data_IF_755896128727
#
_entry.id   IF_755896128727
#
_cell.length_a   1.000
_cell.length_b   1.000
_cell.length_c   1.000
_cell.angle_alpha   90.00
_cell.angle_beta   90.00
_cell.angle_gamma   90.00
#
_symmetry.space_group_name_H-M   'P 1'
#
loop_
_entity.id
_entity.type
_entity.pdbx_description
1 polymer ?
#
# COMPACT_ATOMS: atom_id res chain seq x y z
N UNK A 1 -31.43 -108.63 -67.67
CA UNK A 1 -32.60 -108.18 -67.84
C UNK A 1 -32.96 -109.11 -66.44
N UNK A 2 -33.96 -108.24 -65.63
CA UNK A 2 -34.64 -108.53 -64.19
C UNK A 2 -33.74 -109.49 -63.12
N UNK A 3 -33.54 -108.83 -61.91
CA UNK A 3 -34.51 -108.90 -61.20
C UNK A 3 -35.20 -109.95 -59.85
N UNK A 4 -35.17 -110.34 -58.99
CA UNK A 4 -35.73 -109.72 -57.43
C UNK A 4 -35.45 -110.89 -56.40
N UNK A 5 -35.51 -111.09 -55.53
CA UNK A 5 -35.20 -110.12 -54.93
C UNK A 5 -34.50 -111.30 -53.14
N UNK A 6 -34.60 -110.00 -51.75
CA UNK A 6 -34.82 -110.19 -50.41
C UNK A 6 -34.12 -111.05 -49.19
N UNK A 7 -34.02 -109.93 -48.63
CA UNK A 7 -33.95 -110.18 -46.56
C UNK A 7 -32.71 -110.92 -45.99
N UNK A 8 -32.01 -110.18 -45.58
CA UNK A 8 -32.40 -110.01 -44.44
C UNK A 8 -31.57 -108.83 -43.38
N UNK A 9 -32.71 -108.52 -41.91
CA UNK A 9 -32.14 -107.80 -40.95
C UNK A 9 -32.64 -108.04 -39.87
N UNK A 10 -32.11 -108.39 -38.73
CA UNK A 10 -32.43 -107.87 -37.49
C UNK A 10 -30.59 -107.49 -37.19
N UNK A 11 -30.51 -106.56 -35.73
CA UNK A 11 -30.70 -105.49 -35.19
C UNK A 11 -30.07 -105.60 -33.83
N UNK A 12 -30.02 -104.51 -33.47
CA UNK A 12 -29.28 -103.62 -31.96
C UNK A 12 -27.69 -104.58 -32.02
N UNK A 13 -26.94 -103.63 -31.07
CA UNK A 13 -27.34 -102.63 -30.57
C UNK A 13 -26.65 -101.12 -30.32
N UNK A 14 -27.12 -100.06 -29.53
CA UNK A 14 -26.87 -99.01 -29.75
C UNK A 14 -25.99 -98.46 -28.01
N UNK A 15 -25.30 -98.00 -28.91
CA UNK A 15 -24.11 -96.97 -27.63
C UNK A 15 -23.65 -95.70 -28.54
N UNK A 16 -24.68 -94.81 -28.56
CA UNK A 16 -24.16 -93.11 -29.07
C UNK A 16 -23.66 -93.23 -27.87
N UNK A 17 -22.34 -92.80 -27.39
CA UNK A 17 -21.90 -92.54 -26.60
C UNK A 17 -21.10 -91.73 -26.50
N UNK A 18 -21.34 -90.18 -26.17
CA UNK A 18 -20.90 -89.17 -26.32
C UNK A 18 -19.56 -88.77 -25.08
N UNK A 19 -18.52 -89.57 -25.10
CA UNK A 19 -17.27 -89.08 -23.80
C UNK A 19 -15.90 -89.23 -24.90
N UNK A 20 -14.82 -87.91 -23.64
CA UNK A 20 -13.92 -87.79 -24.31
C UNK A 20 -13.68 -86.53 -25.92
N UNK A 21 -14.26 -85.35 -25.54
CA UNK A 21 -13.05 -84.78 -26.21
C UNK A 21 -13.27 -83.54 -24.79
N UNK A 22 -12.28 -84.06 -24.37
CA UNK A 22 -11.89 -83.39 -22.94
C UNK A 22 -10.77 -82.04 -23.56
N UNK A 23 -11.50 -81.10 -24.03
CA UNK A 23 -11.10 -79.97 -24.61
C UNK A 23 -10.34 -78.94 -23.54
N UNK A 24 -9.19 -79.33 -23.49
CA UNK A 24 -8.39 -78.31 -22.10
C UNK A 24 -8.93 -76.50 -22.26
N UNK A 25 -8.87 -76.16 -21.22
CA UNK A 25 -9.84 -75.19 -20.64
C UNK A 25 -9.26 -74.13 -21.03
N UNK A 26 -9.00 -73.02 -21.96
CA UNK A 26 -7.80 -72.18 -22.37
C UNK A 26 -7.52 -71.50 -21.13
N UNK A 27 -5.76 -71.72 -20.50
CA UNK A 27 -5.53 -70.93 -19.47
C UNK A 27 -5.64 -69.75 -19.86
N UNK A 28 -5.48 -68.67 -20.31
CA UNK A 28 -5.48 -67.96 -20.54
C UNK A 28 -7.05 -66.90 -20.90
N UNK A 29 -8.22 -67.48 -20.37
CA UNK A 29 -9.28 -67.06 -20.47
C UNK A 29 -9.02 -66.85 -18.48
N UNK A 30 -8.26 -67.77 -18.08
CA UNK A 30 -8.21 -67.11 -16.07
C UNK A 30 -7.36 -66.16 -16.54
N UNK A 31 -6.56 -65.77 -17.20
CA UNK A 31 -5.52 -64.94 -17.00
C UNK A 31 -6.51 -63.10 -17.68
N UNK A 32 -6.75 -63.48 -18.53
CA UNK A 32 -8.03 -62.51 -18.89
C UNK A 32 -8.81 -62.19 -18.55
N UNK A 33 -9.22 -62.86 -17.73
CA UNK A 33 -10.48 -62.61 -16.41
C UNK A 33 -9.99 -61.83 -15.17
N UNK A 34 -8.13 -62.46 -15.04
CA UNK A 34 -7.79 -61.71 -13.46
C UNK A 34 -7.29 -59.97 -14.68
N UNK A 35 -6.69 -59.99 -15.49
CA UNK A 35 -5.98 -58.67 -16.25
C UNK A 35 -7.55 -58.23 -16.21
N UNK A 36 -8.70 -58.32 -16.76
CA UNK A 36 -10.02 -57.37 -17.04
C UNK A 36 -10.73 -57.22 -15.70
N UNK A 37 -10.37 -57.62 -14.62
CA UNK A 37 -10.94 -57.41 -12.91
C UNK A 37 -9.41 -56.31 -12.77
N UNK A 38 -8.29 -56.70 -12.82
CA UNK A 38 -7.03 -55.75 -12.32
C UNK A 38 -7.21 -54.19 -13.05
N UNK A 39 -7.79 -54.38 -14.45
CA UNK A 39 -7.98 -53.21 -14.98
C UNK A 39 -9.25 -52.07 -14.73
N UNK A 40 -10.38 -52.64 -14.37
CA UNK A 40 -11.65 -51.82 -13.93
C UNK A 40 -11.22 -51.44 -12.58
N UNK A 41 -10.44 -52.23 -11.63
CA UNK A 41 -10.20 -52.14 -10.16
C UNK A 41 -9.04 -50.35 -10.39
N UNK A 42 -8.03 -50.87 -11.67
CA UNK A 42 -6.92 -49.58 -11.65
C UNK A 42 -7.88 -48.51 -12.48
N UNK A 43 -9.10 -48.01 -12.95
CA UNK A 43 -9.27 -47.81 -13.91
C UNK A 43 -10.27 -46.67 -12.98
N UNK A 44 -10.81 -47.26 -11.93
CA UNK A 44 -11.81 -46.79 -10.57
C UNK A 44 -10.56 -45.75 -9.91
N UNK A 45 -9.55 -45.99 -9.60
CA UNK A 45 -8.81 -45.71 -8.62
C UNK A 45 -8.10 -44.87 -9.71
N UNK A 46 -7.41 -44.62 -10.43
CA UNK A 46 -7.60 -43.24 -11.41
C UNK A 46 -7.92 -42.42 -11.67
N UNK A 47 -9.66 -42.82 -12.09
CA UNK A 47 -10.88 -41.31 -11.82
C UNK A 47 -10.71 -40.88 -10.21
N UNK A 48 -10.60 -41.95 -9.36
CA UNK A 48 -10.83 -40.71 -8.03
C UNK A 48 -9.62 -40.46 -7.66
N UNK A 49 -8.48 -40.48 -8.10
CA UNK A 49 -7.23 -39.71 -7.84
C UNK A 49 -7.19 -38.82 -8.57
N UNK A 50 -7.56 -38.42 -10.06
CA UNK A 50 -7.62 -37.72 -10.75
C UNK A 50 -8.65 -36.25 -10.11
N UNK A 51 -9.73 -36.74 -9.36
CA UNK A 51 -10.87 -35.84 -8.99
C UNK A 51 -10.20 -35.49 -7.54
N UNK A 52 -9.30 -36.15 -6.74
CA UNK A 52 -8.42 -35.19 -5.37
C UNK A 52 -7.27 -34.44 -6.37
N UNK A 53 -6.71 -34.80 -7.38
CA UNK A 53 -5.75 -33.70 -7.96
C UNK A 53 -6.46 -32.73 -8.49
N UNK A 54 -7.94 -32.92 -8.94
CA UNK A 54 -8.82 -31.48 -9.29
C UNK A 54 -8.88 -30.53 -8.28
N UNK A 55 -9.59 -31.18 -6.87
CA UNK A 55 -9.40 -30.49 -6.00
C UNK A 55 -8.51 -29.74 -5.30
N UNK A 56 -7.21 -30.90 -5.12
CA UNK A 56 -6.09 -29.81 -4.75
C UNK A 56 -5.59 -28.66 -5.81
N UNK A 57 -5.76 -28.98 -7.00
CA UNK A 57 -5.30 -27.63 -8.03
C UNK A 57 -6.50 -26.57 -8.10
N UNK A 58 -7.65 -26.69 -7.56
CA UNK A 58 -8.37 -25.58 -7.64
C UNK A 58 -7.82 -24.67 -6.60
N UNK A 59 -8.04 -25.47 -4.98
CA UNK A 59 -7.63 -24.85 -4.06
C UNK A 59 -5.82 -24.05 -4.14
N UNK A 60 -5.16 -24.73 -4.89
CA UNK A 60 -3.89 -24.13 -4.82
C UNK A 60 -4.37 -22.83 -6.27
N UNK A 61 -4.97 -23.26 -7.02
CA UNK A 61 -5.18 -22.02 -7.78
C UNK A 61 -6.29 -20.60 -7.29
N UNK A 62 -6.82 -20.66 -6.30
CA UNK A 62 -7.83 -19.99 -5.35
C UNK A 62 -6.57 -19.48 -4.63
N UNK A 63 -5.72 -19.74 -4.02
CA UNK A 63 -4.75 -19.52 -3.39
C UNK A 63 -3.42 -18.46 -3.99
N UNK A 64 -3.14 -18.82 -5.32
CA UNK A 64 -2.57 -18.39 -5.61
C UNK A 64 -3.57 -16.86 -6.40
N UNK A 65 -4.23 -17.00 -6.87
CA UNK A 65 -5.43 -15.82 -6.97
C UNK A 65 -5.56 -14.86 -6.03
N UNK A 66 -5.52 -15.06 -4.84
CA UNK A 66 -5.82 -14.57 -3.55
C UNK A 66 -4.07 -14.02 -3.02
N UNK A 67 -3.20 -14.68 -3.17
CA UNK A 67 -1.55 -14.07 -3.16
C UNK A 67 -1.36 -13.21 -4.10
N UNK A 68 -1.77 -13.20 -5.05
CA UNK A 68 -1.71 -11.90 -6.21
C UNK A 68 -2.39 -11.42 -5.99
N UNK A 69 -3.53 -11.52 -5.61
CA UNK A 69 -4.71 -9.89 -5.17
C UNK A 69 -3.88 -9.27 -4.28
N UNK A 70 -3.74 -10.04 -3.02
CA UNK A 70 -2.86 -9.63 -2.07
C UNK A 70 -1.82 -8.39 -2.02
N UNK A 71 -0.86 -9.65 -2.92
CA UNK A 71 0.53 -8.64 -3.54
C UNK A 71 0.18 -7.52 -4.55
N UNK A 72 -0.90 -7.63 -5.40
CA UNK A 72 -1.27 -6.05 -5.86
C UNK A 72 -1.78 -4.95 -5.04
N UNK A 73 -2.07 -5.47 -3.30
CA UNK A 73 -2.94 -4.29 -2.99
C UNK A 73 -1.57 -3.93 -1.92
N UNK A 74 -0.82 -4.54 -1.49
CA UNK A 74 0.52 -4.52 -0.80
C UNK A 74 1.27 -3.44 -1.58
N UNK A 75 1.49 -3.57 -2.99
CA UNK A 75 2.32 -2.87 -4.06
C UNK A 75 1.52 -1.88 -3.83
N UNK A 76 0.69 -1.80 -4.03
CA UNK A 76 -0.26 0.13 -4.12
C UNK A 76 -0.24 0.46 -2.91
N UNK A 77 -0.65 -0.12 -1.71
CA UNK A 77 0.09 1.00 -0.81
C UNK A 77 1.56 1.13 -0.59
N UNK A 78 2.29 0.53 -0.90
CA UNK A 78 3.76 0.69 -1.00
C UNK A 78 4.53 1.56 -1.94
N UNK A 79 3.60 1.82 -2.97
CA UNK A 79 3.18 2.93 -3.78
C UNK A 79 2.79 4.13 -3.53
N UNK A 80 1.72 3.84 -2.41
CA UNK A 80 1.18 5.44 -2.02
C UNK A 80 2.21 5.91 -0.79
N UNK A 81 2.55 4.86 0.14
CA UNK A 81 3.23 5.53 1.44
C UNK A 81 4.70 6.26 0.53
N UNK A 82 5.54 5.44 -0.03
CA UNK A 82 6.42 6.67 -0.92
C UNK A 82 6.39 7.53 -1.25
N UNK A 83 5.09 7.68 -2.05
CA UNK A 83 4.40 9.09 -2.88
C UNK A 83 4.42 9.88 -1.24
N UNK A 84 3.89 9.73 -0.68
CA UNK A 84 3.47 10.29 0.61
C UNK A 84 5.20 10.61 1.24
N UNK A 85 5.63 9.54 1.62
CA UNK A 85 7.24 10.15 2.11
C UNK A 85 7.87 11.19 1.52
N UNK A 86 7.87 11.05 -0.14
CA UNK A 86 8.51 11.86 -0.53
C UNK A 86 7.74 13.14 -0.83
N UNK A 87 6.61 13.60 -0.86
CA UNK A 87 6.11 14.30 -0.97
C UNK A 87 6.48 15.03 0.62
N UNK A 88 6.36 14.69 2.00
CA UNK A 88 6.41 15.01 2.91
C UNK A 88 8.04 15.82 3.06
N UNK A 89 9.53 14.91 2.55
CA UNK A 89 10.52 14.99 2.66
C UNK A 89 10.78 16.23 1.81
N UNK A 90 9.73 16.40 0.26
CA UNK A 90 10.55 18.03 -0.18
C UNK A 90 9.73 19.16 0.38
N UNK A 91 8.62 18.97 1.31
CA UNK A 91 7.78 19.98 1.87
C UNK A 91 8.64 20.13 3.02
N UNK A 92 9.57 18.98 4.05
CA UNK A 92 10.78 19.62 4.70
C UNK A 92 12.05 20.48 4.52
N UNK A 93 12.07 19.96 2.90
CA UNK A 93 13.44 20.68 2.25
C UNK A 93 12.75 22.52 2.29
N UNK A 94 11.69 22.56 1.59
CA UNK A 94 10.90 24.17 1.21
C UNK A 94 10.94 24.37 2.71
N UNK A 95 10.51 23.76 3.50
CA UNK A 95 10.86 24.42 5.11
C UNK A 95 11.66 24.96 5.52
N UNK A 96 12.78 24.26 5.34
CA UNK A 96 14.01 24.42 5.92
C UNK A 96 14.75 25.42 4.97
N UNK A 97 14.47 25.38 3.67
CA UNK A 97 14.92 26.62 2.91
C UNK A 97 14.51 28.02 3.04
N UNK A 98 13.13 28.01 3.74
CA UNK A 98 12.20 29.03 4.40
C UNK A 98 12.98 29.76 5.52
N UNK A 99 13.12 28.56 6.74
CA UNK A 99 13.76 28.85 7.62
C UNK A 99 15.55 29.87 7.68
N UNK A 100 16.03 29.14 6.26
CA UNK A 100 17.41 29.77 6.19
C UNK A 100 17.19 30.84 5.65
N UNK A 101 16.57 31.04 5.02
CA UNK A 101 15.77 32.27 4.48
C UNK A 101 15.80 33.58 5.09
N UNK A 102 15.23 33.08 5.85
CA UNK A 102 14.39 34.03 7.43
C UNK A 102 15.44 34.05 8.66
N UNK A 103 16.13 33.34 8.41
CA UNK A 103 17.17 34.00 9.35
C UNK A 103 17.99 34.67 8.84
N UNK A 104 18.36 34.48 7.39
CA UNK A 104 19.72 35.61 6.29
C UNK A 104 19.39 36.72 6.55
N UNK A 105 17.64 36.70 6.68
CA UNK A 105 16.89 38.31 7.06
C UNK A 105 16.96 38.65 7.66
N UNK A 106 17.15 37.98 9.03
CA UNK A 106 16.97 38.53 10.70
C UNK A 106 18.30 39.17 10.66
N UNK A 107 19.35 38.54 10.39
CA UNK A 107 20.75 38.48 10.50
C UNK A 107 21.17 39.99 9.45
N UNK A 108 20.70 40.03 8.62
CA UNK A 108 21.03 41.52 7.82
C UNK A 108 20.22 42.62 8.35
N UNK A 109 18.92 42.54 8.75
CA UNK A 109 18.09 43.60 9.46
C UNK A 109 18.84 43.68 11.11
N UNK A 110 19.24 43.04 11.75
CA UNK A 110 20.06 43.06 12.91
C UNK A 110 21.06 43.94 12.88
N UNK A 111 21.73 43.46 11.97
CA UNK A 111 23.03 44.14 11.08
C UNK A 111 23.34 45.71 10.78
N UNK A 112 21.94 46.14 10.06
CA UNK A 112 21.25 47.31 10.01
C UNK A 112 21.12 48.34 11.38
N UNK A 113 20.17 47.44 11.78
CA UNK A 113 19.69 48.04 13.57
C UNK A 113 21.08 48.61 14.06
N UNK A 114 21.87 47.93 13.99
CA UNK A 114 23.53 47.80 14.86
C UNK A 114 23.81 48.91 14.20
N UNK A 115 24.23 49.51 12.91
CA UNK A 115 24.66 50.44 12.14
C UNK A 115 24.08 51.65 12.74
N UNK A 116 22.65 51.80 12.10
CA UNK A 116 21.57 52.69 12.85
C UNK A 116 21.71 53.12 14.41
N UNK A 117 21.87 52.44 14.73
CA UNK A 117 22.29 52.48 16.31
C UNK A 117 23.45 53.15 16.54
N UNK A 118 24.32 52.80 15.93
CA UNK A 118 26.24 53.11 15.95
C UNK A 118 26.30 54.94 15.51
N UNK A 119 25.19 54.90 14.66
CA UNK A 119 24.94 56.08 13.42
C UNK A 119 24.28 57.17 14.52
N UNK A 120 23.29 56.83 15.11
CA UNK A 120 22.46 57.43 15.96
C UNK A 120 23.41 57.92 17.58
N UNK A 121 23.91 57.67 18.06
CA UNK A 121 24.97 57.84 19.13
C UNK A 121 25.91 58.68 18.52
N UNK A 122 26.43 58.38 17.46
CA UNK A 122 27.68 59.64 17.46
C UNK A 122 27.15 61.12 16.99
N UNK A 123 25.64 61.15 16.14
CA UNK A 123 24.80 61.93 16.26
C UNK A 123 24.96 62.95 17.77
N UNK A 124 24.19 61.95 17.90
CA UNK A 124 23.78 62.20 19.68
C UNK A 124 25.36 63.05 20.26
N UNK A 125 26.45 62.51 20.39
CA UNK A 125 27.71 63.12 20.66
C UNK A 125 27.64 64.15 20.14
N UNK A 126 27.88 64.27 18.32
CA UNK A 126 28.02 65.75 18.12
C UNK A 126 27.25 66.82 18.34
N UNK A 127 25.53 66.23 18.68
CA UNK A 127 24.98 67.29 19.08
C UNK A 127 25.38 68.12 20.54
N UNK A 128 25.72 66.96 21.52
CA UNK A 128 26.04 67.68 22.54
C UNK A 128 27.47 68.16 22.64
N UNK A 129 28.44 67.67 22.14
CA UNK A 129 29.55 68.92 21.71
C UNK A 129 29.18 69.97 21.38
N UNK A 130 28.29 70.31 20.11
CA UNK A 130 27.77 71.54 19.45
C UNK A 130 27.54 72.24 20.75
N UNK A 131 26.23 71.70 21.53
CA UNK A 131 25.71 72.60 22.69
C UNK A 131 26.77 73.18 23.57
N UNK A 132 27.87 72.70 23.47
CA UNK A 132 28.85 72.77 24.63
C UNK A 132 29.74 74.08 23.87
N UNK A 133 30.12 73.87 22.22
CA UNK A 133 30.73 74.71 21.74
C UNK A 133 30.23 76.39 21.55
N UNK A 134 28.98 76.08 21.76
CA UNK A 134 27.60 77.33 21.18
C UNK A 134 27.98 78.14 22.20
N UNK A 135 28.08 78.10 23.79
CA UNK A 135 28.88 79.16 24.25
C UNK A 135 27.83 79.47 25.51
N UNK A 136 26.29 78.26 25.38
CA UNK A 136 24.97 78.76 26.20
C UNK A 136 25.26 79.06 27.42
N UNK A 137 25.62 79.84 28.48
CA UNK A 137 25.71 80.39 29.42
C UNK A 137 24.72 79.58 30.32
N UNK A 138 25.56 79.02 31.63
CA UNK A 138 24.01 78.70 32.08
C UNK A 138 22.99 78.93 33.15
N UNK A 139 23.09 80.19 32.80
CA UNK A 139 21.62 81.11 33.21
C UNK A 139 20.30 81.08 32.08
N UNK A 140 20.67 80.66 30.82
CA UNK A 140 19.63 80.64 29.59
C UNK A 140 18.48 80.16 30.11
N UNK A 141 17.16 80.19 30.35
CA UNK A 141 16.01 79.12 30.49
C UNK A 141 15.45 78.86 29.45
N UNK A 142 16.28 77.89 28.90
CA UNK A 142 15.40 77.31 27.64
C UNK A 142 15.86 75.82 27.96
N UNK A 143 14.17 75.61 27.49
CA UNK A 143 14.26 73.99 28.10
C UNK A 143 14.16 73.09 26.64
N UNK A 144 15.41 73.28 26.36
CA UNK A 144 16.12 72.23 25.48
C UNK A 144 16.00 71.29 25.48
N UNK A 145 14.64 70.53 26.29
CA UNK A 145 14.51 69.10 26.40
C UNK A 145 14.75 68.30 25.10
N UNK A 146 16.08 67.80 24.79
CA UNK A 146 16.11 67.22 22.82
C UNK A 146 14.61 65.67 24.01
N UNK A 147 13.73 65.69 23.29
CA UNK A 147 12.89 64.31 24.11
C UNK A 147 13.74 62.96 23.55
N UNK A 148 14.84 62.10 24.48
CA UNK A 148 15.27 61.32 24.28
C UNK A 148 14.27 60.43 23.39
N UNK A 149 14.28 59.86 22.18
CA UNK A 149 13.18 59.20 21.28
C UNK A 149 13.36 57.72 21.41
N UNK A 150 13.23 57.39 22.41
CA UNK A 150 12.64 55.90 23.09
C UNK A 150 11.05 56.00 22.65
N UNK A 151 11.15 56.30 21.15
CA UNK A 151 10.08 56.07 20.17
C UNK A 151 10.16 54.44 20.17
N UNK A 152 9.62 53.51 21.18
CA UNK A 152 8.86 52.18 21.42
C UNK A 152 7.94 52.05 19.92
N UNK A 153 8.18 51.24 18.97
CA UNK A 153 7.38 50.93 18.00
C UNK A 153 6.34 50.32 18.11
N UNK A 154 5.21 51.33 18.63
CA UNK A 154 4.19 50.55 18.59
C UNK A 154 3.25 51.02 17.23
N UNK A 155 3.49 50.23 16.25
CA UNK A 155 3.10 49.57 15.26
C UNK A 155 2.11 48.55 15.70
N UNK A 156 1.30 49.47 16.65
CA UNK A 156 -0.42 48.68 17.07
C UNK A 156 -0.96 49.37 15.33
N UNK A 157 -0.80 48.36 14.31
CA UNK A 157 -1.72 48.86 13.21
C UNK A 157 -2.87 47.99 13.51
N UNK A 158 -4.26 48.96 13.77
CA UNK A 158 -5.37 48.12 14.02
C UNK A 158 -6.06 47.68 12.30
N UNK A 159 -5.51 46.16 12.30
CA UNK A 159 -6.07 45.12 11.75
C UNK A 159 -7.37 44.93 12.55
N UNK A 160 -8.42 45.67 11.79
CA UNK A 160 -10.06 45.45 12.18
C UNK A 160 -10.55 43.93 12.42
N UNK A 161 -10.19 43.44 13.83
CA UNK A 161 -10.34 42.08 14.33
C UNK A 161 -11.88 42.03 14.16
N UNK A 162 -12.79 42.50 13.28
CA UNK A 162 -13.97 42.38 12.92
C UNK A 162 -14.50 41.61 12.03
N UNK A 163 -14.48 39.66 12.80
CA UNK A 163 -15.36 39.07 12.15
C UNK A 163 -15.57 37.81 13.71
N UNK A 164 -16.11 37.32 14.25
CA UNK A 164 -15.92 36.04 15.05
C UNK A 164 -16.38 35.80 16.45
N UNK A 165 -16.87 36.82 17.28
CA UNK A 165 -17.93 37.19 18.28
C UNK A 165 -19.12 36.26 17.81
N UNK A 166 -18.81 34.79 18.62
CA UNK A 166 -19.95 34.10 18.56
C UNK A 166 -20.00 32.64 19.41
N UNK A 167 -19.98 32.82 20.80
CA UNK A 167 -20.20 31.62 21.58
C UNK A 167 -21.10 32.06 22.96
N UNK A 168 -22.31 31.31 22.58
CA UNK A 168 -22.99 31.55 23.91
C UNK A 168 -24.69 30.73 22.91
N UNK A 169 -24.22 29.26 23.06
CA UNK A 169 -25.75 28.79 22.13
C UNK A 169 -26.36 28.50 23.80
N UNK A 170 -26.96 29.11 24.92
CA UNK A 170 -28.20 29.29 25.80
C UNK A 170 -29.37 28.32 24.74
N UNK A 171 -29.92 27.11 25.20
CA UNK A 171 -30.99 26.52 24.94
C UNK A 171 -32.32 27.13 25.08
N UNK A 172 -33.37 26.85 24.67
CA UNK A 172 -34.69 26.52 26.18
C UNK A 172 -35.19 25.30 25.75
N UNK A 173 -35.45 24.51 26.23
CA UNK A 173 -37.14 23.31 26.08
C UNK A 173 -38.17 24.15 26.03
N UNK A 174 -38.73 23.47 24.95
CA UNK A 174 -40.18 22.68 24.47
C UNK A 174 -40.21 21.61 23.70
#
# INVERSE_FOLDING_TARGET
>A
MTFDDFKTKPMEDQADEKSNGQKAKPWWCLAAVTFGILCLGSLVTIVLLGIQLSQVSDLLKQQQANLTHQENILEGQSLAQRQAEEASKESQRELKEMIETLARKLDEKSKEQMELRHQNLNLQEALKRAANFSGLHPASNFPFQFPILDRTVSKETQLHLALGGWFSSGAPLV
#
